data_IF_597383542043
#
_entry.id   IF_597383542043
#
_cell.length_a   1.000
_cell.length_b   1.000
_cell.length_c   1.000
_cell.angle_alpha   90.00
_cell.angle_beta   90.00
_cell.angle_gamma   90.00
#
_symmetry.space_group_name_H-M   'P 1'
#
loop_
_entity.id
_entity.type
_entity.pdbx_description
1 polymer ?
#
# COMPACT_ATOMS: atom_id res chain seq x y z
N UNK A 1 -1.07 7.45 -14.93
CA UNK A 1 -1.13 7.21 -13.36
C UNK A 1 -1.87 6.17 -12.67
N UNK A 2 -1.45 5.16 -12.04
CA UNK A 2 -1.93 3.85 -11.27
C UNK A 2 -1.98 4.27 -10.41
N UNK A 3 -3.05 3.36 -9.69
CA UNK A 3 -3.78 3.49 -8.08
C UNK A 3 -3.47 2.43 -7.55
N UNK A 4 -4.18 2.00 -6.19
CA UNK A 4 -3.46 0.66 -5.35
C UNK A 4 -4.34 0.77 -4.64
N UNK A 5 -4.75 -0.21 -4.34
CA UNK A 5 -5.50 -0.73 -3.53
C UNK A 5 -5.50 -1.62 -2.83
N UNK A 6 -5.59 -1.12 -0.92
CA UNK A 6 -4.80 -2.22 -0.10
C UNK A 6 -6.25 -2.43 0.50
N UNK A 7 -5.77 -3.40 1.33
CA UNK A 7 -6.47 -3.93 2.89
C UNK A 7 -5.37 -4.07 3.84
N UNK A 8 -6.07 -3.19 5.13
CA UNK A 8 -4.97 -2.93 5.92
C UNK A 8 -5.06 -4.40 6.69
N UNK A 9 -4.36 -4.43 7.89
CA UNK A 9 -4.86 -5.97 8.64
C UNK A 9 -5.02 -4.87 9.99
N UNK A 10 -5.56 -6.38 10.59
CA UNK A 10 -6.34 -6.08 11.54
C UNK A 10 -5.50 -5.59 12.84
N UNK A 11 -6.08 -4.41 13.55
CA UNK A 11 -5.07 -3.35 14.43
C UNK A 11 -5.27 -2.14 14.51
N UNK A 12 -4.60 -1.37 14.42
CA UNK A 12 -4.71 0.20 14.41
C UNK A 12 -4.52 1.09 13.03
N UNK A 13 -5.55 0.90 12.29
CA UNK A 13 -5.43 1.90 10.47
C UNK A 13 -4.69 2.85 10.74
N UNK A 14 -4.47 4.07 12.13
CA UNK A 14 -3.78 4.80 11.41
C UNK A 14 -2.27 4.52 12.00
N UNK A 15 -1.39 3.99 12.86
CA UNK A 15 -0.60 3.46 13.03
C UNK A 15 -0.33 2.73 11.90
N UNK A 16 -1.01 1.97 11.15
CA UNK A 16 -0.43 1.23 10.01
C UNK A 16 -0.07 2.23 8.89
N UNK A 17 -0.70 3.19 8.39
CA UNK A 17 -0.92 4.03 7.39
C UNK A 17 -0.10 5.34 7.56
N UNK A 18 0.42 5.78 9.24
CA UNK A 18 1.27 7.30 9.30
C UNK A 18 2.50 6.75 10.02
N UNK A 19 2.90 5.12 10.45
CA UNK A 19 3.90 4.79 11.30
C UNK A 19 4.89 4.97 10.67
N UNK A 20 6.11 5.22 11.11
CA UNK A 20 7.39 5.16 10.66
C UNK A 20 8.16 4.83 11.27
N UNK A 21 8.05 3.22 11.37
CA UNK A 21 8.86 2.54 11.41
C UNK A 21 9.88 2.19 10.39
N UNK A 22 11.18 2.18 11.00
CA UNK A 22 12.77 2.38 10.32
C UNK A 22 12.88 0.97 9.47
N UNK A 23 13.17 0.71 8.06
CA UNK A 23 13.48 -0.30 7.54
C UNK A 23 12.41 -1.30 6.80
N UNK A 24 11.18 -0.31 6.35
CA UNK A 24 10.08 -1.06 6.20
C UNK A 24 10.62 -0.52 4.79
N UNK A 25 9.92 -1.68 3.84
CA UNK A 25 10.56 -1.32 2.43
C UNK A 25 9.00 -1.70 1.55
N UNK A 26 8.53 -1.10 0.32
CA UNK A 26 7.05 -1.09 -0.46
C UNK A 26 7.97 -1.40 -2.04
N UNK A 27 7.32 -2.55 -2.21
CA UNK A 27 7.33 -3.29 -3.50
C UNK A 27 6.09 -4.03 -4.46
N UNK A 28 5.96 -3.44 -5.56
CA UNK A 28 5.69 -3.99 -6.33
C UNK A 28 6.11 -5.47 -6.98
N UNK A 29 5.53 -6.19 -7.29
CA UNK A 29 6.03 -7.45 -7.82
C UNK A 29 4.34 -8.19 -8.76
N UNK A 30 5.21 -8.09 -9.70
CA UNK A 30 3.96 -8.90 -10.70
C UNK A 30 3.92 -10.52 -11.00
N UNK A 31 2.17 -10.53 -11.20
CA UNK A 31 1.87 -11.60 -10.28
C UNK A 31 2.20 -12.98 -10.68
N UNK A 32 2.87 -13.10 -11.66
CA UNK A 32 4.19 -14.04 -12.06
C UNK A 32 4.81 -14.28 -11.50
N UNK A 33 5.31 -13.69 -10.60
CA UNK A 33 6.75 -13.55 -9.58
C UNK A 33 6.44 -13.32 -8.42
N UNK A 34 5.05 -13.16 -8.14
CA UNK A 34 5.13 -13.13 -6.17
C UNK A 34 5.33 -14.34 -5.60
N UNK A 35 5.48 -15.81 -6.01
CA UNK A 35 5.64 -17.08 -5.32
C UNK A 35 6.86 -17.06 -5.30
N UNK A 36 8.09 -16.82 -6.31
CA UNK A 36 9.38 -16.86 -6.42
C UNK A 36 9.95 -15.78 -5.26
N UNK A 37 9.28 -14.37 -5.45
CA UNK A 37 9.91 -13.30 -4.48
C UNK A 37 9.15 -13.96 -2.71
N UNK A 38 8.23 -13.99 -2.78
CA UNK A 38 7.88 -14.20 -1.42
C UNK A 38 8.71 -15.38 -0.50
N UNK A 39 9.43 -16.72 -1.77
CA UNK A 39 10.29 -17.60 -1.48
C UNK A 39 12.10 -16.92 -1.04
N UNK A 40 11.99 -15.72 -1.92
CA UNK A 40 13.42 -15.31 -1.57
C UNK A 40 13.01 -14.68 -0.05
N UNK A 41 12.06 -14.30 0.33
CA UNK A 41 12.09 -13.57 1.65
C UNK A 41 11.79 -14.19 3.10
N UNK A 42 11.70 -15.92 2.00
CA UNK A 42 11.82 -16.50 3.53
C UNK A 42 12.24 -16.27 4.45
N UNK A 43 11.53 -16.24 5.89
CA UNK A 43 11.98 -16.12 7.02
C UNK A 43 12.32 -14.50 7.51
N UNK A 44 11.90 -13.64 6.64
CA UNK A 44 11.93 -12.26 6.66
C UNK A 44 10.66 -11.78 6.75
N UNK A 45 10.74 -10.87 7.64
CA UNK A 45 8.90 -10.02 7.24
C UNK A 45 8.37 -9.75 5.96
N UNK A 46 7.57 -10.10 5.53
CA UNK A 46 7.21 -10.14 4.20
C UNK A 46 5.40 -9.98 4.63
N UNK A 47 4.73 -9.29 3.54
CA UNK A 47 3.13 -9.38 3.53
C UNK A 47 2.61 -8.42 2.40
N UNK A 48 1.56 -9.24 1.87
CA UNK A 48 1.19 -8.64 0.52
C UNK A 48 -0.07 -7.87 1.19
N UNK A 49 0.23 -6.30 0.67
CA UNK A 49 -0.60 -5.45 1.12
C UNK A 49 -2.04 -4.78 0.14
N UNK A 50 -2.15 -5.23 -1.24
CA UNK A 50 -3.09 -5.15 -1.82
C UNK A 50 -2.29 -5.49 -3.68
N UNK A 51 -3.07 -4.13 -4.62
CA UNK A 51 -2.83 -4.70 -6.00
C UNK A 51 -2.97 -3.02 -6.39
N UNK A 52 -1.52 -3.00 -7.58
CA UNK A 52 -1.89 -1.75 -8.34
C UNK A 52 -2.68 -1.80 -9.16
N UNK A 53 -3.80 -0.92 -9.54
CA UNK A 53 -4.57 -0.84 -10.37
C UNK A 53 -4.77 0.23 -11.45
N UNK A 54 -5.40 -0.03 -12.39
CA UNK A 54 -5.38 0.90 -13.79
C UNK A 54 -6.11 2.51 -13.44
N UNK A 55 -7.14 2.13 -12.30
CA UNK A 55 -7.37 3.59 -11.52
C UNK A 55 -6.80 4.58 -11.12
N UNK A 56 -6.71 5.56 -11.41
CA UNK A 56 -5.38 6.04 -10.92
C UNK A 56 -6.01 6.88 -9.02
N UNK A 57 -6.45 6.00 -8.77
CA UNK A 57 -6.93 6.14 -7.06
C UNK A 57 -6.19 5.00 -6.12
N UNK A 58 -5.98 5.87 -4.71
CA UNK A 58 -5.49 5.02 -3.38
C UNK A 58 -7.13 4.95 -2.59
N UNK A 59 -7.08 3.39 -2.41
CA UNK A 59 -8.21 2.99 -2.40
C UNK A 59 -7.63 2.25 -0.98
N UNK A 60 -8.06 2.00 0.58
CA UNK A 60 -7.40 1.90 1.58
C UNK A 60 -9.00 1.33 2.64
N UNK A 61 -9.13 -0.21 2.54
CA UNK A 61 -9.94 -0.58 3.56
C UNK A 61 -9.05 -1.25 4.69
N UNK A 62 -10.05 -1.67 5.36
CA UNK A 62 -9.46 -2.38 6.95
C UNK A 62 -11.04 -2.91 7.30
N UNK A 63 -10.55 -4.32 7.72
CA UNK A 63 -12.05 -5.35 8.02
C UNK A 63 -12.73 -5.20 7.03
N UNK A 64 -12.75 -4.97 5.38
CA UNK A 64 -13.74 -4.62 4.76
C UNK A 64 -14.77 -3.29 5.00
N UNK A 65 -14.06 -2.42 5.43
CA UNK A 65 -14.53 -1.14 5.99
C UNK A 65 -14.04 -0.37 5.40
N UNK A 66 -14.23 0.66 3.93
CA UNK A 66 -13.38 2.05 3.23
C UNK A 66 -12.94 2.78 4.12
N UNK A 67 -11.45 2.88 4.27
CA UNK A 67 -11.33 4.04 5.13
C UNK A 67 -11.44 5.44 4.45
N UNK A 68 -10.16 5.31 3.32
CA UNK A 68 -9.98 6.49 1.97
C UNK A 68 -10.69 5.88 0.78
N UNK A 69 -10.62 6.81 0.09
CA UNK A 69 -10.54 6.56 -1.23
C UNK A 69 -10.50 8.64 -1.88
N UNK A 70 -8.84 8.60 -2.73
CA UNK A 70 -8.41 9.21 -2.91
C UNK A 70 -7.95 9.36 -4.34
N UNK A 71 -8.54 10.70 -5.27
CA UNK A 71 -7.24 10.75 -6.85
C UNK A 71 -5.97 10.67 -6.06
N UNK A 72 -4.61 9.43 -6.98
CA UNK A 72 -3.54 9.87 -6.92
C UNK A 72 -2.63 11.19 -7.17
N UNK A 73 -3.86 11.83 -7.98
CA UNK A 73 -2.99 12.98 -8.38
C UNK A 73 -3.22 14.59 -6.93
N UNK A 74 -4.49 14.27 -6.12
CA UNK A 74 -4.54 15.47 -5.49
C UNK A 74 -3.42 14.95 -4.21
N UNK A 75 -3.67 13.78 -4.14
CA UNK A 75 -2.08 13.41 -3.15
C UNK A 75 -0.73 13.78 -3.27
N UNK A 76 -0.54 13.85 -4.73
CA UNK A 76 0.92 14.34 -4.88
C UNK A 76 0.51 15.81 -4.86
N UNK A 77 -0.72 16.19 -5.48
CA UNK A 77 -0.40 17.91 -5.37
C UNK A 77 -0.52 18.60 -3.78
N UNK A 78 -0.96 17.94 -3.08
CA UNK A 78 -0.69 18.14 -1.62
C UNK A 78 0.87 18.07 -0.91
N UNK A 79 1.32 16.61 -1.59
CA UNK A 79 2.68 16.25 -1.22
C UNK A 79 3.71 17.51 -1.93
N UNK A 80 3.48 18.17 -2.86
CA UNK A 80 4.77 18.69 -4.04
C UNK A 80 4.38 20.46 -3.30
N UNK A 81 2.93 20.59 -2.63
CA UNK A 81 3.01 21.78 -2.04
C UNK A 81 4.40 22.50 -1.44
N UNK A 82 5.30 23.72 -1.50
CA UNK A 82 5.35 24.05 -0.35
C UNK A 82 4.52 24.83 1.09
N UNK A 83 4.72 24.45 1.91
CA UNK A 83 4.67 24.76 2.92
C UNK A 83 4.40 26.21 3.04
#
# INVERSE_FOLDING_TARGET
RLGLDLELPAGEPLRALFGETAGCLLVEVPPQHTAAFEAALQGLPCRRLGQVTAAPRLSVSANGQRLLDLPVDALRDAFQRPF
#
